data_IF_907773507865
#
_entry.id   IF_907773507865
#
_cell.length_a   1.000
_cell.length_b   1.000
_cell.length_c   1.000
_cell.angle_alpha   90.00
_cell.angle_beta   90.00
_cell.angle_gamma   90.00
#
_symmetry.space_group_name_H-M   'P 1'
#
loop_
_entity.id
_entity.type
_entity.pdbx_description
1 polymer ?
#
# COMPACT_ATOMS: atom_id res chain seq x y z
N UNK A 1 -12.99 30.36 -59.45
CA UNK A 1 -13.96 30.97 -58.02
C UNK A 1 -11.67 31.33 -57.64
N UNK A 2 -11.54 32.43 -57.23
CA UNK A 2 -10.61 32.79 -57.07
C UNK A 2 -10.38 32.83 -55.21
N UNK A 3 -9.26 32.14 -54.76
CA UNK A 3 -8.07 33.47 -53.64
C UNK A 3 -7.66 32.44 -52.54
N UNK A 4 -6.42 32.32 -52.84
CA UNK A 4 -5.42 32.05 -51.58
C UNK A 4 -5.86 33.19 -50.45
N UNK A 5 -5.48 32.38 -49.16
CA UNK A 5 -5.72 33.61 -48.09
C UNK A 5 -4.04 32.72 -47.53
N UNK A 6 -3.40 33.53 -47.81
CA UNK A 6 -1.96 33.98 -46.75
C UNK A 6 -2.44 34.92 -45.26
N UNK A 7 -2.48 34.97 -44.50
CA UNK A 7 -1.95 35.46 -42.98
C UNK A 7 -2.22 34.91 -41.79
N UNK A 8 -1.56 35.20 -40.90
CA UNK A 8 -0.48 36.48 -40.67
C UNK A 8 -0.06 35.91 -38.90
N UNK A 9 1.44 35.76 -38.89
CA UNK A 9 1.89 35.79 -37.73
C UNK A 9 1.22 37.08 -36.49
N UNK A 10 1.05 36.40 -35.65
CA UNK A 10 0.43 37.11 -34.27
C UNK A 10 0.74 36.88 -32.94
N UNK A 11 1.75 37.69 -33.25
CA UNK A 11 2.88 38.03 -31.63
C UNK A 11 2.13 38.64 -30.91
N UNK A 12 1.59 38.86 -29.12
CA UNK A 12 1.82 39.34 -28.49
C UNK A 12 2.24 39.05 -26.94
N UNK A 13 2.45 38.70 -26.29
CA UNK A 13 3.22 38.93 -24.62
C UNK A 13 2.08 39.76 -23.81
N UNK A 14 0.95 39.49 -23.11
CA UNK A 14 0.13 40.10 -22.30
C UNK A 14 0.58 39.68 -20.63
N UNK A 15 1.61 40.29 -20.58
CA UNK A 15 1.71 40.65 -18.87
C UNK A 15 1.03 41.64 -18.38
N UNK A 16 -0.26 41.08 -17.86
CA UNK A 16 -1.36 42.14 -16.70
C UNK A 16 -0.83 41.46 -15.80
N UNK A 17 -0.05 42.39 -14.94
CA UNK A 17 0.03 42.56 -13.33
C UNK A 17 -1.65 43.20 -13.01
N UNK A 18 -2.20 41.87 -12.03
CA UNK A 18 -3.84 42.77 -11.76
C UNK A 18 -3.25 41.82 -9.96
N UNK A 19 -2.61 42.69 -9.35
CA UNK A 19 -3.33 43.00 -7.51
C UNK A 19 -4.40 43.79 -7.09
N UNK A 20 -5.66 43.11 -6.75
CA UNK A 20 -6.20 43.55 -6.21
C UNK A 20 -6.12 43.25 -4.50
N UNK A 21 -5.23 44.18 -3.89
CA UNK A 21 -5.63 43.89 -2.18
C UNK A 21 -6.84 44.15 -1.26
N UNK A 22 -7.54 42.66 -1.25
CA UNK A 22 -8.55 42.38 -0.60
C UNK A 22 -8.02 41.86 0.54
N UNK A 23 -8.14 42.12 1.72
CA UNK A 23 -8.22 42.04 2.99
C UNK A 23 -9.40 41.07 3.53
N UNK A 24 -8.87 39.46 3.17
CA UNK A 24 -9.93 39.10 3.74
C UNK A 24 -9.80 37.52 3.73
N UNK A 25 -8.21 37.04 4.48
CA UNK A 25 -8.14 35.75 4.35
C UNK A 25 -7.02 35.80 6.08
N UNK A 26 -7.95 35.59 6.89
CA UNK A 26 -7.35 34.89 8.76
C UNK A 26 -7.16 33.14 8.01
N UNK A 27 -5.84 33.03 8.57
CA UNK A 27 -5.18 31.75 9.16
C UNK A 27 -3.72 31.13 8.00
N UNK A 28 -3.19 31.60 7.70
CA UNK A 28 -1.85 30.88 7.36
C UNK A 28 -1.76 29.95 8.14
N UNK A 29 -2.04 28.73 8.87
CA UNK A 29 -0.86 28.09 9.05
C UNK A 29 0.08 27.56 8.63
N UNK A 30 1.45 27.58 8.77
CA UNK A 30 2.86 27.35 8.37
C UNK A 30 3.19 25.71 8.15
N UNK A 31 3.68 25.54 7.53
CA UNK A 31 4.48 24.25 6.95
C UNK A 31 4.47 22.95 7.68
N UNK A 32 3.52 21.85 6.95
CA UNK A 32 4.01 20.56 7.43
C UNK A 32 4.94 19.90 6.34
N UNK A 33 6.45 19.15 6.78
CA UNK A 33 6.95 18.82 6.29
C UNK A 33 6.17 17.75 5.21
N UNK A 34 6.41 17.37 3.75
CA UNK A 34 6.04 16.45 3.44
C UNK A 34 7.31 14.71 3.48
N UNK A 35 6.58 14.21 4.38
CA UNK A 35 7.63 13.51 4.51
C UNK A 35 8.32 13.05 2.62
N UNK A 36 9.55 12.85 3.02
CA UNK A 36 10.60 12.61 1.77
C UNK A 36 9.30 10.64 1.40
N UNK A 37 9.06 10.60 0.72
CA UNK A 37 8.53 8.94 -0.25
C UNK A 37 9.08 8.39 0.68
N UNK A 38 8.34 7.73 1.89
CA UNK A 38 9.24 6.49 2.67
C UNK A 38 8.72 5.15 1.48
N UNK A 39 9.28 4.94 0.80
CA UNK A 39 9.45 3.82 -0.25
C UNK A 39 8.70 2.36 0.73
N UNK A 40 7.14 2.21 0.55
CA UNK A 40 6.66 1.37 0.97
C UNK A 40 6.71 -0.05 0.18
N UNK A 41 7.49 -0.86 0.93
CA UNK A 41 7.45 -2.04 0.50
C UNK A 41 6.99 -2.82 0.72
N UNK A 42 5.63 -3.04 -0.02
CA UNK A 42 4.77 -3.98 0.06
C UNK A 42 4.78 -5.46 -0.23
N UNK A 43 4.89 -6.44 0.75
CA UNK A 43 5.37 -7.77 0.10
C UNK A 43 4.09 -8.45 0.24
N UNK A 44 4.13 -9.31 -0.88
CA UNK A 44 2.63 -9.59 -1.27
C UNK A 44 2.75 -11.24 -1.33
N UNK A 45 2.31 -12.31 -0.79
CA UNK A 45 1.76 -13.95 -1.57
C UNK A 45 1.73 -13.87 -2.82
N UNK A 46 2.20 -14.44 -4.27
CA UNK A 46 1.81 -14.85 -5.60
C UNK A 46 0.31 -15.60 -5.16
N UNK A 47 -0.16 -16.23 -6.47
CA UNK A 47 -1.17 -17.02 -6.50
C UNK A 47 -0.86 -18.50 -6.15
N UNK A 48 0.24 -18.37 -6.59
CA UNK A 48 1.28 -19.87 -6.76
C UNK A 48 1.77 -20.47 -5.10
N UNK A 49 2.07 -19.42 -4.57
CA UNK A 49 2.52 -19.52 -3.12
C UNK A 49 1.25 -19.64 -2.24
N UNK A 50 0.57 -19.00 -2.45
CA UNK A 50 -0.91 -19.17 -1.83
C UNK A 50 -1.63 -20.51 -2.01
N UNK A 51 -1.61 -20.67 -2.97
CA UNK A 51 -2.12 -22.35 -3.78
C UNK A 51 -1.26 -23.41 -2.98
N UNK A 52 -0.03 -23.33 -2.59
CA UNK A 52 1.10 -24.26 -2.01
C UNK A 52 0.32 -24.21 -0.37
N UNK A 53 0.35 -22.71 0.27
CA UNK A 53 0.29 -22.69 1.47
C UNK A 53 -1.30 -23.25 1.76
N UNK A 54 -2.66 -23.06 1.41
CA UNK A 54 -3.59 -23.89 0.69
C UNK A 54 -3.79 -24.88 1.17
N UNK A 55 -3.00 -25.56 0.30
CA UNK A 55 -2.92 -26.91 -0.32
C UNK A 55 -1.97 -27.72 1.14
N UNK A 56 -1.02 -26.89 1.55
CA UNK A 56 -0.30 -27.56 2.77
C UNK A 56 -1.41 -27.75 3.98
N UNK A 57 -2.40 -26.55 4.47
CA UNK A 57 -3.05 -26.59 5.42
C UNK A 57 -4.52 -27.61 5.39
N UNK A 58 -4.77 -27.82 4.68
CA UNK A 58 -5.81 -28.73 3.94
C UNK A 58 -5.47 -30.14 4.16
N UNK A 59 -4.12 -30.38 3.75
CA UNK A 59 -3.67 -32.06 3.98
C UNK A 59 -2.93 -32.30 5.50
N UNK A 60 -2.40 -31.03 6.51
CA UNK A 60 -1.82 -31.78 7.40
C UNK A 60 -2.77 -30.83 8.57
N UNK A 61 -4.36 -31.07 8.40
CA UNK A 61 -5.52 -30.73 9.23
C UNK A 61 -4.60 -29.87 10.55
N UNK A 62 -4.35 -28.30 10.21
CA UNK A 62 -3.85 -27.71 10.81
C UNK A 62 -4.61 -26.62 12.29
N UNK A 63 -4.77 -27.45 13.54
CA UNK A 63 -5.49 -26.63 13.99
C UNK A 63 -5.12 -25.62 15.28
N UNK A 64 -5.45 -24.30 14.47
CA UNK A 64 -5.30 -23.36 14.72
C UNK A 64 -6.44 -22.22 15.43
N UNK A 65 -6.76 -21.71 16.51
CA UNK A 65 -7.67 -21.26 16.71
C UNK A 65 -7.51 -19.70 15.89
N UNK A 66 -8.99 -19.48 14.73
CA UNK A 66 -9.22 -18.36 13.83
C UNK A 66 -8.98 -16.29 15.08
N UNK A 67 -8.42 -15.84 14.55
CA UNK A 67 -8.10 -15.00 15.16
C UNK A 67 -9.78 -14.36 15.34
N UNK A 68 -10.01 -13.31 16.56
CA UNK A 68 -11.24 -12.95 16.68
C UNK A 68 -11.32 -11.80 15.75
N UNK A 69 -12.79 -11.23 15.29
CA UNK A 69 -13.02 -10.44 14.25
C UNK A 69 -12.02 -8.89 14.38
N UNK A 70 -12.20 -8.31 15.72
CA UNK A 70 -11.39 -7.37 15.91
C UNK A 70 -9.94 -6.94 15.74
N UNK A 71 -9.35 -8.52 15.90
CA UNK A 71 -7.87 -8.33 15.72
C UNK A 71 -7.95 -8.88 14.15
N UNK A 72 -8.42 -9.24 13.54
CA UNK A 72 -8.31 -9.54 12.18
C UNK A 72 -8.22 -8.01 11.29
N UNK A 73 -9.05 -7.12 11.53
CA UNK A 73 -9.10 -5.75 11.10
C UNK A 73 -8.48 -5.09 11.44
N UNK A 74 -7.69 -5.59 12.79
CA UNK A 74 -6.38 -4.39 12.94
C UNK A 74 -5.21 -4.79 12.40
N UNK A 75 -5.07 -5.92 11.73
CA UNK A 75 -3.45 -6.38 11.15
C UNK A 75 -4.08 -6.19 9.95
N UNK A 76 -5.67 -6.09 9.39
CA UNK A 76 -5.20 -5.53 8.13
C UNK A 76 -5.12 -3.96 8.03
N UNK A 77 -5.04 -3.42 8.72
CA UNK A 77 -4.91 -1.89 9.00
C UNK A 77 -3.47 -1.47 9.52
N UNK A 78 -2.71 -2.94 9.61
CA UNK A 78 -1.19 -2.31 9.85
C UNK A 78 -0.82 -2.01 11.30
N UNK A 79 -2.06 -2.32 12.51
CA UNK A 79 -1.35 -2.60 13.66
C UNK A 79 -0.87 -3.39 13.60
N UNK A 80 0.28 -3.23 14.55
CA UNK A 80 0.90 -4.07 15.70
C UNK A 80 -0.07 -5.14 16.49
N UNK A 81 0.27 -6.25 16.17
CA UNK A 81 -0.25 -7.60 17.09
C UNK A 81 -0.58 -7.15 18.63
N UNK A 82 -1.31 -7.35 19.18
CA UNK A 82 -1.98 -7.17 20.91
C UNK A 82 -0.86 -8.21 21.46
N UNK A 83 -0.58 -8.16 22.54
CA UNK A 83 0.11 -8.72 23.16
C UNK A 83 -0.56 -10.14 23.79
N UNK A 84 -0.59 -11.14 23.56
CA UNK A 84 -1.06 -12.52 24.13
C UNK A 84 -1.81 -13.19 22.95
N UNK A 85 -1.59 -12.41 21.62
CA UNK A 85 -1.94 -13.06 20.93
C UNK A 85 -0.25 -13.85 20.06
N UNK A 86 -0.13 -14.91 19.67
CA UNK A 86 0.77 -16.32 19.31
C UNK A 86 1.26 -15.57 17.76
N UNK A 87 2.67 -15.21 17.84
CA UNK A 87 3.16 -15.94 16.52
C UNK A 87 3.58 -17.08 16.41
N UNK A 88 2.70 -17.65 15.65
CA UNK A 88 3.65 -19.02 14.88
C UNK A 88 4.65 -19.43 13.94
N UNK A 89 5.65 -20.23 13.92
CA UNK A 89 6.33 -20.22 13.27
C UNK A 89 6.27 -21.04 12.07
N UNK A 90 6.40 -20.99 10.33
CA UNK A 90 6.24 -21.80 9.57
C UNK A 90 6.47 -23.34 10.06
N UNK A 91 5.58 -24.38 9.57
CA UNK A 91 6.08 -25.88 9.24
C UNK A 91 6.65 -25.80 8.48
N UNK A 92 8.40 -26.65 9.47
CA UNK A 92 9.07 -27.03 8.23
C UNK A 92 9.09 -27.49 7.17
N UNK A 93 7.81 -28.68 6.48
CA UNK A 93 7.01 -28.96 5.42
C UNK A 93 6.81 -27.71 4.79
N UNK A 94 6.31 -26.97 4.84
CA UNK A 94 5.72 -25.70 4.65
C UNK A 94 6.97 -24.89 4.27
N UNK A 95 7.40 -24.41 4.91
CA UNK A 95 8.91 -23.82 4.21
C UNK A 95 9.73 -24.19 2.95
N UNK A 96 10.06 -25.46 3.11
CA UNK A 96 10.86 -26.23 1.78
C UNK A 96 9.69 -26.01 0.66
N UNK A 97 8.50 -25.99 0.87
CA UNK A 97 7.31 -26.02 -0.63
C UNK A 97 7.63 -24.33 -1.23
N UNK A 98 7.80 -22.92 0.03
CA UNK A 98 7.58 -22.37 -0.89
C UNK A 98 9.12 -21.30 -1.33
N UNK A 99 9.07 -20.49 -2.27
CA UNK A 99 10.06 -20.02 -3.10
C UNK A 99 11.08 -19.44 -1.78
N UNK A 100 12.20 -19.12 -1.87
CA UNK A 100 13.14 -18.56 -0.70
C UNK A 100 12.61 -17.11 -1.10
N UNK A 101 12.68 -16.55 0.42
CA UNK A 101 12.13 -15.38 0.48
C UNK A 101 13.58 -15.07 1.21
N UNK A 102 14.57 -14.01 0.75
CA UNK A 102 15.83 -13.52 1.50
C UNK A 102 15.24 -12.68 2.02
N UNK A 103 15.62 -12.42 3.53
CA UNK A 103 15.16 -10.67 3.97
C UNK A 103 13.75 -10.49 5.19
N UNK A 104 12.84 -11.74 4.52
CA UNK A 104 11.96 -11.86 5.60
C UNK A 104 11.36 -13.07 6.50
N UNK A 105 10.35 -12.55 7.93
CA UNK A 105 10.72 -13.91 8.54
C UNK A 105 8.82 -14.09 8.04
N UNK A 106 8.76 -14.97 7.15
CA UNK A 106 6.96 -15.21 7.47
C UNK A 106 6.48 -16.07 9.11
N UNK A 107 5.59 -15.63 9.68
CA UNK A 107 4.72 -15.92 10.74
C UNK A 107 3.25 -16.06 10.30
N UNK A 108 2.70 -16.82 11.04
CA UNK A 108 1.40 -17.43 11.09
C UNK A 108 0.34 -16.59 12.03
N UNK A 109 -0.54 -16.16 11.89
CA UNK A 109 -1.84 -15.78 12.46
C UNK A 109 -2.84 -16.39 12.47
N UNK A 110 -3.63 -17.43 14.11
CA UNK A 110 -4.51 -17.72 13.61
C UNK A 110 -4.49 -18.62 13.05
N UNK A 111 -5.89 -19.52 12.18
CA UNK A 111 -5.87 -20.13 11.65
C UNK A 111 -5.92 -19.56 9.76
N UNK A 112 -4.77 -20.31 9.26
CA UNK A 112 -4.87 -20.06 7.74
C UNK A 112 -5.89 -20.32 6.60
N UNK A 113 -6.84 -21.73 7.21
CA UNK A 113 -7.82 -21.87 5.84
C UNK A 113 -8.94 -20.69 5.53
#
# INVERSE_FOLDING_TARGET
MRRTATLTLGTLIALVCFAPSALAQRGQKPKGNQPAATAAVSVTFSDAERKIIVDYYEKNRYQAKPLPPGIARNLARGKPLPPGIAKQRLPSGLVALLPPRSGFEITIFGDPS
#
